data_IF_101544050381
#
_entry.id   IF_101544050381
#
_cell.length_a   1.000
_cell.length_b   1.000
_cell.length_c   1.000
_cell.angle_alpha   90.00
_cell.angle_beta   90.00
_cell.angle_gamma   90.00
#
_symmetry.space_group_name_H-M   'P 1'
#
loop_
_entity.id
_entity.type
_entity.pdbx_description
1 polymer ?
#
# COMPACT_ATOMS: atom_id res chain seq x y z
N UNK A 1 -45.66 -40.56 -8.33
CA UNK A 1 -46.08 -39.69 -7.12
C UNK A 1 -46.38 -40.03 -6.31
N UNK A 2 -46.11 -38.94 -5.39
CA UNK A 2 -46.88 -39.48 -4.05
C UNK A 2 -48.34 -38.91 -4.14
N UNK A 3 -48.99 -40.20 -4.36
CA UNK A 3 -51.11 -39.73 -4.81
C UNK A 3 -51.49 -38.94 -3.50
N UNK A 4 -51.97 -37.67 -3.97
CA UNK A 4 -52.59 -36.96 -2.87
C UNK A 4 -52.39 -35.62 -3.01
N UNK A 5 -51.20 -35.32 -3.94
CA UNK A 5 -50.62 -33.57 -4.10
C UNK A 5 -51.76 -33.13 -4.87
N UNK A 6 -51.86 -31.84 -4.34
CA UNK A 6 -52.70 -31.02 -5.88
C UNK A 6 -51.91 -30.73 -7.00
N UNK A 7 -52.62 -30.98 -8.48
CA UNK A 7 -51.67 -30.34 -9.36
C UNK A 7 -51.20 -29.13 -9.16
N UNK A 8 -50.03 -29.02 -9.79
CA UNK A 8 -48.76 -27.70 -9.61
C UNK A 8 -48.12 -27.67 -8.38
N UNK A 9 -48.59 -28.58 -7.22
CA UNK A 9 -47.90 -28.38 -6.05
C UNK A 9 -45.99 -29.20 -6.42
N UNK A 10 -45.30 -28.22 -6.02
CA UNK A 10 -43.37 -28.67 -5.95
C UNK A 10 -43.32 -29.24 -5.43
N UNK A 11 -42.58 -30.34 -5.00
CA UNK A 11 -41.83 -30.64 -3.48
C UNK A 11 -40.72 -29.51 -3.41
N UNK A 12 -40.81 -29.41 -2.02
CA UNK A 12 -39.65 -28.62 -2.11
C UNK A 12 -38.32 -28.94 -1.57
N UNK A 13 -37.13 -28.64 -2.70
CA UNK A 13 -35.89 -29.01 -2.89
C UNK A 13 -34.85 -28.29 -1.94
N UNK A 14 -34.85 -29.09 -0.31
CA UNK A 14 -34.16 -28.39 0.85
C UNK A 14 -32.73 -28.38 0.36
N UNK A 15 -32.04 -29.35 -0.60
CA UNK A 15 -30.78 -28.96 -0.92
C UNK A 15 -30.73 -27.36 -1.64
N UNK A 16 -30.89 -26.90 -2.36
CA UNK A 16 -30.52 -25.62 -2.83
C UNK A 16 -30.25 -24.39 -1.64
N UNK A 17 -31.19 -24.41 -0.92
CA UNK A 17 -30.79 -23.33 0.38
C UNK A 17 -29.71 -23.80 1.37
N UNK A 18 -29.23 -24.86 1.35
CA UNK A 18 -28.27 -25.88 2.17
C UNK A 18 -26.81 -25.29 1.15
N UNK A 19 -27.24 -25.86 0.00
CA UNK A 19 -25.42 -25.26 -0.52
C UNK A 19 -25.44 -23.81 -0.83
N UNK A 20 -26.37 -23.39 -0.94
CA UNK A 20 -26.26 -21.56 -0.77
C UNK A 20 -25.85 -20.96 0.34
N UNK A 21 -26.10 -21.78 1.58
CA UNK A 21 -26.11 -21.40 2.73
C UNK A 21 -24.32 -21.76 3.20
N UNK A 22 -24.07 -23.03 2.84
CA UNK A 22 -22.44 -23.53 2.43
C UNK A 22 -21.56 -22.39 1.95
N UNK A 23 -21.86 -21.90 0.52
CA UNK A 23 -21.45 -21.32 0.13
C UNK A 23 -21.14 -19.63 0.38
N UNK A 24 -22.17 -19.29 1.44
CA UNK A 24 -22.43 -17.93 1.82
C UNK A 24 -21.40 -18.12 3.22
N UNK A 25 -21.38 -19.50 4.25
CA UNK A 25 -20.68 -19.11 4.99
C UNK A 25 -19.31 -19.30 4.49
N UNK A 26 -18.81 -19.96 3.82
CA UNK A 26 -17.09 -20.25 2.99
C UNK A 26 -16.72 -18.50 2.71
N UNK A 27 -17.48 -18.45 1.80
CA UNK A 27 -16.95 -16.94 1.37
C UNK A 27 -17.10 -16.11 1.78
N UNK A 28 -17.79 -16.08 3.22
CA UNK A 28 -17.94 -15.04 4.43
C UNK A 28 -16.48 -14.86 5.52
N UNK A 29 -16.49 -16.06 5.39
CA UNK A 29 -14.97 -16.34 5.95
C UNK A 29 -13.59 -16.10 5.31
N UNK A 30 -13.53 -16.35 4.20
CA UNK A 30 -12.60 -16.00 2.97
C UNK A 30 -12.50 -14.14 2.96
N UNK A 31 -13.71 -13.79 2.83
CA UNK A 31 -13.50 -12.45 2.90
C UNK A 31 -13.30 -11.59 4.08
N UNK A 32 -13.83 -12.51 5.07
CA UNK A 32 -13.31 -11.81 6.35
C UNK A 32 -11.95 -11.47 6.59
N UNK A 33 -11.14 -12.94 6.22
CA UNK A 33 -9.69 -13.01 5.94
C UNK A 33 -9.35 -11.78 5.41
N UNK A 34 -9.51 -11.60 4.08
CA UNK A 34 -9.19 -10.80 3.33
C UNK A 34 -9.57 -9.16 3.54
N UNK A 35 -10.47 -8.85 4.07
CA UNK A 35 -10.98 -7.99 4.78
C UNK A 35 -10.56 -7.27 6.16
N UNK A 36 -9.97 -8.07 6.70
CA UNK A 36 -9.33 -7.78 7.80
C UNK A 36 -7.68 -7.66 7.75
N UNK A 37 -7.20 -8.50 7.03
CA UNK A 37 -5.78 -8.43 6.44
C UNK A 37 -5.99 -7.23 5.92
N UNK A 38 -6.39 -6.65 4.79
CA UNK A 38 -6.50 -5.25 4.41
C UNK A 38 -6.72 -4.09 5.32
N UNK A 39 -8.00 -4.32 6.03
CA UNK A 39 -8.14 -3.78 7.32
C UNK A 39 -6.50 -3.08 8.13
N UNK A 40 -5.93 -4.55 8.36
CA UNK A 40 -4.99 -4.20 8.89
C UNK A 40 -3.58 -3.69 8.45
N UNK A 41 -3.52 -3.96 7.15
CA UNK A 41 -2.65 -3.04 6.15
C UNK A 41 -2.69 -1.80 5.87
N UNK A 42 -4.19 -1.52 5.81
CA UNK A 42 -4.48 0.45 6.09
C UNK A 42 -4.22 0.92 7.09
N UNK A 43 -4.07 0.10 8.50
CA UNK A 43 -4.05 0.53 9.75
C UNK A 43 -2.59 1.35 9.99
N UNK A 44 -1.77 -0.06 9.28
CA UNK A 44 -0.24 -0.10 9.56
C UNK A 44 0.59 0.47 8.98
N UNK A 45 0.16 1.12 7.69
CA UNK A 45 1.14 1.80 6.71
C UNK A 45 1.08 3.28 7.55
N UNK A 46 0.52 4.15 8.39
CA UNK A 46 0.84 5.18 8.94
C UNK A 46 2.07 4.82 9.39
N UNK A 47 1.46 4.07 10.35
CA UNK A 47 3.02 3.86 11.47
C UNK A 47 4.43 3.10 10.98
N UNK A 48 4.25 2.62 9.99
CA UNK A 48 5.00 1.88 8.99
C UNK A 48 5.82 3.25 8.45
N UNK A 49 5.07 4.41 7.42
CA UNK A 49 5.32 5.23 7.40
C UNK A 49 6.10 6.13 7.97
N UNK A 50 5.73 6.18 9.36
CA UNK A 50 6.26 7.00 10.75
C UNK A 50 7.46 6.73 11.08
N UNK A 51 7.66 4.71 11.24
CA UNK A 51 9.09 4.40 11.86
C UNK A 51 10.19 4.10 10.27
N UNK A 52 10.09 4.89 8.96
CA UNK A 52 10.98 4.77 8.24
C UNK A 52 11.18 6.42 7.93
N UNK A 53 10.08 7.02 8.22
CA UNK A 53 10.67 8.63 7.97
C UNK A 53 11.56 8.77 9.05
N UNK A 54 11.33 7.98 10.42
CA UNK A 54 12.24 8.54 11.68
C UNK A 54 14.02 7.86 11.20
N UNK A 55 14.18 6.59 10.56
CA UNK A 55 15.08 6.10 10.18
C UNK A 55 15.75 6.81 9.01
N UNK A 56 15.16 6.77 8.32
CA UNK A 56 15.87 7.85 6.67
C UNK A 56 16.32 9.35 8.00
N UNK A 57 15.47 10.04 8.19
CA UNK A 57 15.85 10.95 9.44
C UNK A 57 17.13 11.07 9.94
N UNK A 58 17.70 9.50 10.72
CA UNK A 58 18.90 9.21 11.48
C UNK A 58 19.37 9.52 10.52
N UNK A 59 19.55 8.33 9.54
CA UNK A 59 20.53 8.39 8.24
C UNK A 59 21.23 9.21 7.76
N UNK A 60 19.97 10.08 7.06
CA UNK A 60 20.67 11.39 6.85
C UNK A 60 21.59 12.46 7.47
N UNK A 61 21.10 12.36 9.08
CA UNK A 61 22.11 13.14 10.41
C UNK A 61 23.44 12.68 9.92
N UNK A 62 23.54 11.28 10.17
CA UNK A 62 24.60 10.54 10.24
C UNK A 62 25.57 10.92 9.21
N UNK A 63 24.93 10.72 7.98
CA UNK A 63 25.46 11.09 6.89
C UNK A 63 26.07 12.60 6.58
N UNK A 64 25.23 13.40 7.37
CA UNK A 64 25.92 15.00 7.19
C UNK A 64 26.81 15.14 7.98
N UNK A 65 26.65 14.62 9.15
CA UNK A 65 27.99 14.82 9.90
C UNK A 65 29.23 13.62 10.59
N UNK A 66 29.23 12.73 9.10
CA UNK A 66 30.30 11.68 8.31
C UNK A 66 30.72 12.78 7.94
N UNK A 67 30.26 13.16 6.81
CA UNK A 67 30.39 14.58 5.66
C UNK A 67 31.29 15.83 5.91
N UNK A 68 30.60 16.58 7.06
CA UNK A 68 31.01 17.56 7.54
C UNK A 68 32.54 17.14 8.52
N UNK A 69 32.87 16.43 9.41
CA UNK A 69 33.81 16.09 9.67
C UNK A 69 35.06 15.69 9.09
N UNK A 70 34.54 14.61 7.42
CA UNK A 70 35.36 14.68 6.46
C UNK A 70 35.77 16.41 5.82
N UNK A 71 34.93 16.98 5.58
CA UNK A 71 35.15 18.52 5.10
C UNK A 71 36.20 19.24 6.19
N UNK A 72 36.10 19.24 6.91
CA UNK A 72 36.67 19.50 8.17
C UNK A 72 38.36 18.75 8.00
N UNK A 73 38.73 18.02 8.24
CA UNK A 73 39.36 17.30 8.19
C UNK A 73 40.40 17.70 6.86
N UNK A 74 39.94 17.68 5.70
CA UNK A 74 40.42 17.76 4.37
C UNK A 74 40.67 19.33 4.57
N UNK A 75 40.04 20.47 4.94
CA UNK A 75 40.58 21.83 5.57
C UNK A 75 41.89 21.77 6.21
N UNK A 76 41.84 20.87 7.00
CA UNK A 76 42.38 20.48 8.37
C UNK A 76 44.33 20.27 7.07
N UNK A 77 44.27 19.50 6.68
CA UNK A 77 45.50 18.50 5.64
C UNK A 77 45.75 19.58 4.89
N UNK A 78 44.58 20.24 4.35
CA UNK A 78 44.84 21.70 2.71
C UNK A 78 45.63 22.67 3.97
N UNK A 79 45.54 22.91 5.10
CA UNK A 79 46.37 24.39 5.86
C UNK A 79 47.66 23.73 6.43
N UNK A 80 47.59 22.08 6.41
CA UNK A 80 49.06 21.29 6.96
C UNK A 80 49.82 21.30 5.61
N UNK A 81 49.53 21.15 4.58
CA UNK A 81 50.39 20.64 3.14
C UNK A 81 51.55 21.86 2.77
N UNK A 82 52.40 21.48 3.11
CA UNK A 82 53.81 22.78 2.93
C UNK A 82 53.89 22.39 0.82
N UNK A 83 53.12 21.80 0.55
CA UNK A 83 53.91 21.01 -1.02
C UNK A 83 52.55 22.14 -1.87
N UNK A 84 52.79 22.77 -2.69
CA UNK A 84 51.88 23.25 -3.52
C UNK A 84 51.28 22.00 -4.69
N UNK A 85 51.59 21.28 -4.94
CA UNK A 85 50.75 20.02 -5.41
C UNK A 85 49.44 19.03 -5.05
N UNK A 86 50.43 19.06 -3.28
CA UNK A 86 49.52 18.01 -2.74
C UNK A 86 48.39 19.39 -2.12
N UNK A 87 48.57 20.41 -1.65
CA UNK A 87 47.44 21.85 -1.77
C UNK A 87 46.49 21.65 -2.51
N UNK A 88 46.97 21.67 -3.65
CA UNK A 88 45.86 21.61 -5.15
C UNK A 88 45.24 20.10 -4.91
N UNK A 89 45.33 19.35 -4.85
CA UNK A 89 44.52 17.72 -4.60
C UNK A 89 44.13 17.99 -3.68
N UNK A 90 44.16 18.04 -2.15
CA UNK A 90 43.64 17.96 -1.02
C UNK A 90 41.91 19.30 -1.53
N UNK A 91 42.27 20.60 -2.03
CA UNK A 91 41.17 21.84 -2.31
C UNK A 91 40.55 20.95 -3.33
N UNK A 92 40.75 20.21 -4.34
CA UNK A 92 39.82 19.38 -5.49
C UNK A 92 39.07 18.33 -5.24
N UNK A 93 39.29 17.95 -3.92
CA UNK A 93 38.98 16.34 -3.39
C UNK A 93 37.89 17.49 -2.31
N UNK A 94 38.01 18.54 -1.97
CA UNK A 94 36.98 19.41 -1.12
C UNK A 94 36.12 19.95 -1.77
N UNK A 95 36.23 20.53 -2.79
CA UNK A 95 35.22 20.81 -3.70
C UNK A 95 34.86 19.76 -4.52
N UNK A 96 35.03 18.94 -4.52
CA UNK A 96 34.32 17.59 -5.40
C UNK A 96 33.20 17.00 -4.21
N UNK A 97 34.13 16.49 -2.98
CA UNK A 97 33.23 16.65 -2.07
C UNK A 97 31.87 17.58 -1.49
N UNK A 98 31.94 18.86 -1.60
CA UNK A 98 31.04 19.76 -1.57
C UNK A 98 30.28 20.43 -2.33
N UNK A 99 30.60 19.76 -4.43
CA UNK A 99 29.66 19.59 -5.04
C UNK A 99 28.32 18.49 -4.72
N UNK A 100 28.98 17.40 -4.01
CA UNK A 100 28.31 16.05 -3.73
C UNK A 100 27.30 16.50 -2.76
N UNK A 101 27.10 17.59 -2.69
CA UNK A 101 26.19 18.11 -1.37
C UNK A 101 24.83 18.11 -1.32
N UNK A 102 24.33 18.45 -2.49
CA UNK A 102 23.13 18.81 -2.54
C UNK A 102 22.48 18.05 -3.27
N UNK A 103 22.87 17.00 -3.85
CA UNK A 103 21.81 15.32 -4.33
C UNK A 103 20.92 15.13 -2.90
N UNK A 104 19.71 15.08 -2.40
CA UNK A 104 19.10 14.75 -1.52
C UNK A 104 19.24 13.50 -2.32
N UNK A 105 19.77 12.73 -1.18
CA UNK A 105 20.17 10.93 -1.41
C UNK A 105 19.05 10.57 -1.86
N UNK A 106 19.15 9.73 -3.07
CA UNK A 106 17.91 9.14 -3.62
C UNK A 106 17.33 8.43 -3.35
N UNK A 107 17.20 8.22 -1.74
CA UNK A 107 15.90 7.37 -1.06
C UNK A 107 14.87 7.34 -1.73
N UNK A 108 14.67 6.02 -1.68
CA UNK A 108 13.20 5.61 -2.01
C UNK A 108 12.24 6.24 -1.09
N UNK A 109 11.57 6.94 -1.17
CA UNK A 109 10.97 7.42 -0.39
C UNK A 109 9.64 7.38 -0.09
N UNK A 110 9.74 6.22 0.53
CA UNK A 110 8.81 5.22 0.49
C UNK A 110 7.56 5.81 1.38
N UNK A 111 7.73 6.73 2.07
CA UNK A 111 6.64 8.47 2.36
C UNK A 111 6.14 8.38 1.29
N UNK A 112 6.56 8.64 0.24
CA UNK A 112 5.87 9.10 -1.35
C UNK A 112 5.18 8.02 -1.68
N UNK A 113 5.46 7.04 -1.78
CA UNK A 113 5.09 5.29 -2.30
C UNK A 113 3.84 4.78 -1.64
N UNK A 114 4.18 4.73 -0.50
CA UNK A 114 3.02 4.50 0.48
C UNK A 114 1.61 5.89 1.23
N UNK A 115 2.60 7.19 0.32
CA UNK A 115 1.93 8.12 0.62
C UNK A 115 0.40 8.26 0.18
N UNK A 116 -0.12 7.44 -0.41
CA UNK A 116 -1.53 7.41 -1.02
C UNK A 116 -2.12 7.39 0.24
N UNK A 117 -1.92 6.79 0.97
CA UNK A 117 -2.75 6.40 1.98
C UNK A 117 -2.48 8.11 3.26
N UNK A 118 -1.87 9.12 2.86
CA UNK A 118 -1.99 10.07 3.92
C UNK A 118 -2.86 11.33 3.54
N UNK A 119 -3.61 11.16 1.91
CA UNK A 119 -4.65 12.01 1.88
C UNK A 119 -6.08 11.47 2.58
N UNK A 120 -6.01 12.07 3.50
CA UNK A 120 -7.20 11.53 4.55
C UNK A 120 -8.76 11.08 3.53
N UNK A 121 -8.61 11.43 2.26
CA UNK A 121 -9.94 11.08 1.59
C UNK A 121 -9.59 9.72 1.02
N UNK A 122 -8.55 9.30 0.58
CA UNK A 122 -7.93 8.05 0.13
C UNK A 122 -8.24 7.22 1.72
N UNK A 123 -7.37 7.52 2.96
CA UNK A 123 -7.92 6.75 3.67
C UNK A 123 -9.02 6.75 4.27
N UNK A 124 -10.31 7.39 4.34
CA UNK A 124 -11.46 7.53 4.70
C UNK A 124 -12.19 6.79 3.75
N UNK A 125 -12.00 6.65 2.52
CA UNK A 125 -12.39 5.86 1.68
C UNK A 125 -11.96 4.30 1.99
N UNK A 126 -10.94 3.86 1.72
CA UNK A 126 -10.09 2.59 2.36
C UNK A 126 -11.02 2.03 3.52
N UNK A 127 -10.51 3.13 4.50
CA UNK A 127 -11.65 3.02 5.77
C UNK A 127 -13.17 2.06 5.53
N UNK A 128 -13.91 3.13 5.31
CA UNK A 128 -15.15 2.94 4.76
C UNK A 128 -14.99 1.64 4.09
N UNK A 129 -14.83 1.16 2.93
CA UNK A 129 -14.10 0.07 2.20
C UNK A 129 -13.76 -1.01 3.36
N UNK A 130 -13.49 -1.02 4.00
CA UNK A 130 -12.72 -2.19 5.08
C UNK A 130 -13.93 -2.01 5.74
N UNK A 131 -14.59 -1.01 6.65
CA UNK A 131 -15.63 -1.26 7.76
C UNK A 131 -17.06 -2.11 7.15
N UNK A 132 -17.37 -1.25 6.51
CA UNK A 132 -18.76 -2.08 5.60
C UNK A 132 -18.65 -3.15 4.71
N UNK A 133 -17.30 -3.27 4.65
CA UNK A 133 -16.85 -5.00 3.99
C UNK A 133 -17.24 -6.27 4.85
N UNK A 134 -16.59 -5.34 6.23
CA UNK A 134 -16.57 -6.77 7.56
C UNK A 134 -17.67 -6.40 7.74
N UNK A 135 -18.66 -5.56 7.52
CA UNK A 135 -20.31 -5.50 8.34
C UNK A 135 -21.41 -6.11 7.34
N UNK A 136 -20.69 -6.38 6.12
CA UNK A 136 -21.65 -6.91 5.33
C UNK A 136 -21.29 -8.52 5.34
N UNK A 137 -20.02 -8.99 5.31
CA UNK A 137 -19.76 -9.90 5.12
C UNK A 137 -19.85 -10.93 6.49
N UNK A 138 -20.00 -10.05 7.91
CA UNK A 138 -20.61 -10.46 8.97
C UNK A 138 -22.29 -11.08 8.66
N UNK A 139 -23.03 -10.25 8.17
CA UNK A 139 -24.36 -10.13 7.80
C UNK A 139 -24.51 -11.54 7.00
N UNK A 140 -23.49 -11.73 5.89
CA UNK A 140 -23.70 -12.66 5.03
C UNK A 140 -23.48 -14.28 5.77
N UNK A 141 -22.13 -13.99 6.60
CA UNK A 141 -22.32 -15.32 7.45
C UNK A 141 -23.41 -15.29 8.22
N UNK A 142 -24.02 -14.86 8.92
CA UNK A 142 -25.15 -15.00 9.52
C UNK A 142 -26.68 -15.46 8.99
N UNK A 143 -26.82 -15.29 7.47
CA UNK A 143 -27.38 -15.52 6.34
C UNK A 143 -27.29 -16.74 5.92
N UNK A 144 -25.82 -17.09 5.59
CA UNK A 144 -25.52 -18.56 5.44
C UNK A 144 -26.08 -19.54 6.62
N UNK A 145 -26.06 -19.31 7.97
CA UNK A 145 -26.08 -19.77 9.09
C UNK A 145 -27.78 -20.13 8.89
N UNK A 146 -28.47 -18.89 9.11
CA UNK A 146 -29.88 -19.09 8.88
C UNK A 146 -30.21 -19.78 7.29
N UNK A 147 -29.79 -20.14 6.69
CA UNK A 147 -30.16 -21.12 5.25
C UNK A 147 -30.14 -22.43 5.78
N UNK A 148 -28.57 -22.56 6.56
CA UNK A 148 -28.47 -23.78 6.52
C UNK A 148 -29.54 -24.37 7.40
N UNK A 149 -30.02 -23.66 8.64
CA UNK A 149 -31.10 -23.81 9.52
C UNK A 149 -32.18 -23.87 8.77
N UNK A 150 -32.59 -23.78 7.35
CA UNK A 150 -34.03 -23.12 6.37
C UNK A 150 -34.65 -22.66 7.02
N UNK A 151 -34.80 -21.57 7.54
CA UNK A 151 -34.92 -20.57 8.35
C UNK A 151 -35.47 -19.18 7.25
N UNK A 152 -36.71 -18.62 7.24
CA UNK A 152 -37.30 -17.45 6.34
C UNK A 152 -36.31 -16.58 6.52
N UNK A 153 -35.86 -16.05 7.64
CA UNK A 153 -35.93 -14.59 7.85
C UNK A 153 -33.93 -15.00 6.77
N UNK A 154 -33.96 -16.45 6.89
CA UNK A 154 -32.06 -16.38 6.55
C UNK A 154 -32.05 -16.08 4.60
N UNK A 155 -33.47 -16.38 3.95
CA UNK A 155 -33.78 -15.88 2.82
C UNK A 155 -33.71 -14.51 2.70
N UNK A 156 -34.45 -13.93 3.11
CA UNK A 156 -35.12 -12.41 2.93
C UNK A 156 -33.64 -11.59 3.46
N UNK A 157 -33.02 -12.00 4.50
CA UNK A 157 -31.47 -11.66 4.85
C UNK A 157 -30.61 -11.62 3.97
N UNK A 158 -30.02 -12.62 3.07
CA UNK A 158 -29.70 -12.84 2.00
C UNK A 158 -30.22 -12.20 0.75
N UNK A 159 -30.97 -12.20 0.37
CA UNK A 159 -31.32 -11.35 -0.78
C UNK A 159 -30.77 -9.75 -0.56
N UNK A 160 -31.27 -9.44 0.81
CA UNK A 160 -30.95 -7.70 1.05
C UNK A 160 -29.79 -7.42 1.47
N UNK A 161 -28.81 -8.33 1.36
CA UNK A 161 -27.01 -8.53 1.86
C UNK A 161 -26.95 -8.14 0.68
N UNK A 162 -27.15 -9.43 -0.59
CA UNK A 162 -26.90 -9.34 -1.75
C UNK A 162 -27.16 -8.15 -2.60
N UNK A 163 -28.33 -7.19 -2.38
CA UNK A 163 -28.70 -6.08 -3.17
C UNK A 163 -27.87 -4.82 -2.46
N UNK A 164 -27.35 -4.98 -1.15
CA UNK A 164 -26.62 -4.27 -0.28
C UNK A 164 -25.28 -3.91 -0.61
N UNK A 165 -24.38 -5.49 -0.90
CA UNK A 165 -23.48 -5.33 -1.87
C UNK A 165 -23.07 -4.90 -2.74
N UNK A 166 -24.05 -4.91 -4.03
CA UNK A 166 -24.01 -4.75 -5.37
C UNK A 166 -24.06 -3.20 -4.99
N UNK A 167 -24.65 -2.43 -4.58
CA UNK A 167 -25.02 -1.26 -4.38
C UNK A 167 -23.68 -0.28 -3.83
N UNK A 168 -23.09 -1.08 -2.67
CA UNK A 168 -22.03 -0.96 -2.05
C UNK A 168 -20.71 -1.14 -3.52
N UNK A 169 -20.55 -2.02 -3.92
CA UNK A 169 -19.39 -2.03 -5.28
C UNK A 169 -19.86 -0.99 -6.07
N UNK A 170 -20.99 -0.80 -6.34
CA UNK A 170 -21.21 0.16 -7.55
C UNK A 170 -20.99 1.97 -6.34
N UNK A 171 -21.25 2.29 -5.21
CA UNK A 171 -20.84 3.12 -4.99
C UNK A 171 -19.61 3.67 -4.85
N UNK A 172 -18.91 2.57 -4.17
CA UNK A 172 -17.35 2.75 -4.12
C UNK A 172 -16.65 2.10 -5.52
N UNK A 173 -16.85 1.90 -6.00
CA UNK A 173 -16.83 2.05 -7.93
C UNK A 173 -16.49 3.29 -8.30
N UNK A 174 -17.90 4.16 -8.37
CA UNK A 174 -17.75 5.36 -8.36
C UNK A 174 -16.92 6.14 -7.64
N UNK A 175 -16.90 5.85 -6.88
CA UNK A 175 -16.08 7.26 -6.05
C UNK A 175 -14.65 6.71 -6.09
N UNK A 176 -14.49 5.40 -6.62
CA UNK A 176 -12.89 5.47 -6.63
C UNK A 176 -12.33 5.75 -7.82
N UNK A 177 -13.21 5.51 -8.99
CA UNK A 177 -13.06 6.03 -10.37
C UNK A 177 -13.26 7.44 -10.21
N UNK A 178 -14.18 8.31 -9.66
CA UNK A 178 -14.40 9.75 -9.74
C UNK A 178 -13.34 10.15 -9.23
N UNK A 179 -13.21 9.95 -7.86
CA UNK A 179 -12.15 10.78 -6.75
C UNK A 179 -10.79 10.12 -6.31
N UNK A 180 -10.93 8.61 -6.49
CA UNK A 180 -9.71 8.23 -5.79
C UNK A 180 -8.79 8.12 -6.83
N UNK A 181 -9.30 7.34 -8.16
CA UNK A 181 -7.89 7.74 -8.83
C UNK A 181 -7.18 8.80 -9.46
N UNK A 182 -7.83 9.58 -9.82
CA UNK A 182 -7.51 11.27 -10.49
C UNK A 182 -6.15 11.53 -9.08
N UNK A 183 -6.40 11.11 -8.02
CA UNK A 183 -6.29 11.64 -6.74
C UNK A 183 -4.41 10.84 -6.62
N UNK A 184 -4.52 9.26 -6.80
CA UNK A 184 -3.32 8.59 -7.16
C UNK A 184 -2.52 9.10 -8.03
N UNK A 185 -3.15 9.14 -9.33
CA UNK A 185 -2.62 9.76 -10.48
C UNK A 185 -1.52 10.53 -10.42
N UNK A 186 -2.11 11.68 -9.60
CA UNK A 186 -1.38 13.13 -9.55
C UNK A 186 -0.33 12.65 -8.17
N UNK A 187 -0.61 11.70 -7.39
CA UNK A 187 0.40 11.77 -6.63
C UNK A 187 1.59 10.63 -7.30
N UNK A 188 1.43 9.68 -8.09
CA UNK A 188 2.40 8.97 -8.79
C UNK A 188 2.98 9.98 -9.63
N UNK A 189 2.42 10.37 -10.72
CA UNK A 189 3.27 11.41 -11.81
C UNK A 189 3.91 12.84 -10.90
N UNK A 190 3.36 12.89 -9.63
CA UNK A 190 4.55 14.13 -8.94
C UNK A 190 5.81 12.96 -8.49
N UNK A 191 5.52 11.70 -8.00
CA UNK A 191 6.54 10.95 -7.62
C UNK A 191 7.46 10.55 -8.42
N UNK A 192 7.01 10.25 -9.64
CA UNK A 192 7.76 10.08 -10.86
C UNK A 192 8.50 11.23 -11.53
N UNK A 193 7.88 12.34 -11.45
CA UNK A 193 8.72 13.33 -11.70
C UNK A 193 9.90 13.60 -10.72
N UNK A 194 9.33 13.51 -9.06
CA UNK A 194 10.47 13.41 -8.49
C UNK A 194 12.06 12.81 -8.50
N UNK A 195 11.74 11.30 -9.15
CA UNK A 195 12.48 10.28 -9.16
C UNK A 195 13.36 10.59 -10.55
N UNK A 196 12.74 11.27 -11.78
CA UNK A 196 13.60 12.06 -13.00
C UNK A 196 14.56 12.84 -12.85
N UNK A 197 13.99 13.82 -11.66
CA UNK A 197 14.62 14.85 -11.69
C UNK A 197 15.72 14.53 -10.48
N UNK A 198 15.81 13.96 -9.55
CA UNK A 198 17.02 13.10 -8.90
C UNK A 198 17.84 11.93 -9.46
N UNK A 199 17.47 11.48 -10.55
CA UNK A 199 18.26 11.07 -11.25
C UNK A 199 19.78 11.25 -11.98
N UNK A 200 21.09 11.29 -11.95
CA UNK A 200 21.80 11.66 -12.39
C UNK A 200 22.16 11.33 -14.12
N UNK A 201 22.08 13.02 -14.55
CA UNK A 201 22.03 12.66 -16.32
C UNK A 201 23.26 11.84 -16.87
N UNK A 202 22.51 10.67 -17.51
CA UNK A 202 23.45 9.41 -18.19
C UNK A 202 23.31 8.27 -16.90
N UNK A 203 22.77 8.21 -15.70
CA UNK A 203 22.74 6.69 -15.06
C UNK A 203 20.64 6.50 -16.10
N UNK A 204 21.33 5.84 -16.93
CA UNK A 204 19.87 5.29 -17.67
C UNK A 204 19.11 4.21 -16.23
N UNK A 205 17.99 3.73 -16.42
CA UNK A 205 16.96 2.87 -15.57
C UNK A 205 18.17 1.48 -15.21
N UNK A 206 18.93 1.46 -16.09
CA UNK A 206 19.98 0.25 -15.61
C UNK A 206 20.16 0.74 -14.23
N UNK A 207 20.86 1.85 -13.62
CA UNK A 207 21.34 2.08 -12.60
C UNK A 207 19.88 1.76 -11.08
N UNK A 208 18.99 1.64 -11.21
CA UNK A 208 18.13 1.43 -10.63
C UNK A 208 17.90 -0.07 -10.64
N UNK A 209 17.97 -0.77 -11.61
CA UNK A 209 17.65 -2.40 -11.43
C UNK A 209 18.59 -3.01 -10.82
N UNK A 210 20.28 -2.22 -11.16
CA UNK A 210 21.55 -2.87 -10.54
C UNK A 210 21.41 -2.62 -9.09
N UNK A 211 21.00 -1.42 -8.24
CA UNK A 211 20.72 -1.10 -7.12
C UNK A 211 19.66 -1.96 -6.58
N UNK A 212 18.71 -2.07 -6.88
CA UNK A 212 17.68 -3.04 -7.01
C UNK A 212 18.45 -5.15 -6.34
N UNK A 213 19.20 -5.31 -7.54
CA UNK A 213 19.74 -6.66 -7.87
C UNK A 213 20.57 -6.31 -6.93
N UNK A 214 21.58 -5.53 -5.87
CA UNK A 214 22.57 -5.62 -4.74
C UNK A 214 21.83 -5.79 -3.26
N UNK A 215 20.12 -4.62 -3.34
CA UNK A 215 19.83 -4.96 -2.06
C UNK A 215 19.32 -6.19 -2.24
N UNK A 216 18.89 -7.00 -3.36
CA UNK A 216 18.19 -8.29 -3.22
C UNK A 216 18.90 -9.72 -3.01
N UNK A 217 20.57 -9.32 -3.05
CA UNK A 217 21.74 -10.06 -2.74
C UNK A 217 21.78 -11.14 -3.84
N UNK A 218 20.86 -10.97 -5.19
CA UNK A 218 21.41 -11.20 -6.49
C UNK A 218 22.60 -10.64 -7.33
N UNK A 219 23.86 -11.11 -6.35
CA UNK A 219 25.18 -10.91 -7.40
C UNK A 219 25.31 -11.93 -8.98
N UNK A 220 25.24 -11.63 -9.26
CA UNK A 220 25.63 -13.05 -10.67
C UNK A 220 26.97 -13.53 -10.27
#
# INVERSE_FOLDING_TARGET
MPEGLPPGYVLPKPQLPKTVGVLNVVFAILLFLGGTLYGAYVMAVPLLAAVMNTGIRETAKEAAEQRRAKLEELRRREAAAEEEPERSKLKAEREALELEADAPMPGFDMGVMLGSLHDPRVYAYSLTDVITGLLLNALMFTAGLGLLRLREWGRRLGIWIAGLKIARLLALALVGVLVISPIKVRQQQAMWARIEASQPQGAGMTGVSTAMAQIAGITD
#
